data_IF_593478049413
#
_entry.id   IF_593478049413
#
_cell.length_a   1.000
_cell.length_b   1.000
_cell.length_c   1.000
_cell.angle_alpha   90.00
_cell.angle_beta   90.00
_cell.angle_gamma   90.00
#
_symmetry.space_group_name_H-M   'P 1'
#
loop_
_entity.id
_entity.type
_entity.pdbx_description
1 polymer ?
#
# COMPACT_ATOMS: atom_id res chain seq x y z
N UNK A 1 -30.33 5.98 -16.26
CA UNK A 1 -31.40 5.80 -15.70
C UNK A 1 -30.04 6.70 -14.93
N UNK A 2 -30.95 7.80 -14.27
CA UNK A 2 -29.99 9.24 -12.98
C UNK A 2 -29.85 8.43 -11.85
N UNK A 3 -29.28 8.07 -11.30
CA UNK A 3 -29.13 7.40 -9.80
C UNK A 3 -29.89 8.52 -8.84
N UNK A 4 -30.86 7.56 -8.31
CA UNK A 4 -31.31 8.80 -6.83
C UNK A 4 -30.43 8.93 -5.61
N UNK A 5 -30.05 10.07 -5.43
CA UNK A 5 -29.13 10.58 -4.40
C UNK A 5 -28.68 9.38 -2.84
N UNK A 6 -28.87 8.56 -2.84
CA UNK A 6 -28.37 8.10 -1.46
C UNK A 6 -27.21 9.16 -0.57
N UNK A 7 -27.80 9.96 -0.17
CA UNK A 7 -26.57 10.52 0.70
C UNK A 7 -26.31 10.17 2.19
N UNK A 8 -24.61 10.68 2.17
CA UNK A 8 -24.20 10.42 2.79
C UNK A 8 -23.54 8.33 3.56
N UNK A 9 -23.77 7.62 2.25
CA UNK A 9 -23.29 6.68 2.26
C UNK A 9 -21.50 6.81 2.82
N UNK A 10 -20.91 6.83 4.04
CA UNK A 10 -19.49 6.52 4.47
C UNK A 10 -19.09 5.67 3.47
N UNK A 11 -17.97 5.43 2.54
CA UNK A 11 -17.18 4.48 1.97
C UNK A 11 -16.08 4.51 2.82
N UNK A 12 -15.47 5.08 3.65
CA UNK A 12 -14.67 4.48 4.53
C UNK A 12 -13.86 5.87 5.61
N UNK A 13 -13.16 5.79 6.81
CA UNK A 13 -12.75 6.57 7.74
C UNK A 13 -11.37 5.64 7.98
N UNK A 14 -10.61 6.92 7.85
CA UNK A 14 -9.01 6.70 8.13
C UNK A 14 -8.58 7.61 9.50
N UNK A 15 -8.14 7.02 10.95
CA UNK A 15 -7.52 7.49 11.61
C UNK A 15 -6.20 7.92 11.76
N UNK A 16 -5.87 9.07 12.10
CA UNK A 16 -4.44 9.62 12.00
C UNK A 16 -4.11 10.17 13.58
N UNK A 17 -4.54 9.56 15.15
CA UNK A 17 -4.81 9.49 15.87
C UNK A 17 -5.78 10.78 16.04
N UNK A 18 -5.59 12.38 16.40
CA UNK A 18 -6.66 13.19 16.20
C UNK A 18 -6.84 14.05 15.03
N UNK A 19 -6.62 13.50 14.34
CA UNK A 19 -6.77 13.96 12.64
C UNK A 19 -7.48 12.34 12.19
N UNK A 20 -8.55 12.96 11.62
CA UNK A 20 -9.47 12.27 10.78
C UNK A 20 -9.65 11.80 9.17
N UNK A 21 -9.29 11.43 7.96
CA UNK A 21 -10.06 11.49 6.86
C UNK A 21 -11.21 11.14 6.29
N UNK A 22 -12.09 10.74 5.90
CA UNK A 22 -13.38 10.73 5.69
C UNK A 22 -13.71 10.88 4.27
N UNK A 23 -14.24 9.68 3.73
CA UNK A 23 -14.26 9.35 2.12
C UNK A 23 -16.27 8.99 2.19
N UNK A 24 -17.51 9.91 1.53
CA UNK A 24 -18.38 9.24 1.15
C UNK A 24 -18.98 10.15 0.24
N UNK A 25 -20.05 9.20 -0.40
CA UNK A 25 -20.64 9.35 -1.67
C UNK A 25 -21.48 10.60 -1.40
N UNK A 26 -21.72 11.58 -2.18
CA UNK A 26 -22.41 12.89 -2.33
C UNK A 26 -23.37 12.84 -3.50
N UNK A 27 -23.53 11.91 -3.75
CA UNK A 27 -24.66 11.54 -4.95
C UNK A 27 -23.94 11.53 -5.97
N UNK A 28 -24.75 11.05 -7.86
CA UNK A 28 -24.23 11.56 -8.73
C UNK A 28 -22.59 11.18 -9.24
N UNK A 29 -22.62 9.79 -8.54
CA UNK A 29 -21.28 9.35 -8.46
C UNK A 29 -20.16 10.13 -8.11
N UNK A 30 -20.33 11.25 -7.28
CA UNK A 30 -19.55 12.12 -6.85
C UNK A 30 -18.94 11.48 -5.02
N UNK A 31 -17.60 11.32 -5.14
CA UNK A 31 -16.96 10.81 -4.14
C UNK A 31 -16.18 12.58 -3.49
N UNK A 32 -16.62 12.64 -2.17
CA UNK A 32 -15.86 13.60 -1.76
C UNK A 32 -15.00 13.00 -0.28
N UNK A 33 -14.05 13.63 -0.26
CA UNK A 33 -12.79 13.89 0.60
C UNK A 33 -13.12 14.56 2.08
N UNK A 34 -12.92 14.67 2.79
CA UNK A 34 -12.91 15.17 4.21
C UNK A 34 -11.63 15.62 5.33
N UNK A 35 -10.79 16.29 5.40
CA UNK A 35 -9.86 16.03 6.46
C UNK A 35 -10.31 16.59 7.50
N UNK A 36 -10.39 16.18 8.98
CA UNK A 36 -11.15 16.60 10.10
C UNK A 36 -9.91 16.61 11.19
N UNK A 37 -9.54 17.96 11.88
CA UNK A 37 -8.88 17.65 12.89
C UNK A 37 -9.67 17.82 14.62
N UNK A 38 -9.63 16.93 15.08
CA UNK A 38 -10.26 16.74 16.51
C UNK A 38 -9.28 18.19 17.16
N UNK A 39 -8.03 18.03 16.76
CA UNK A 39 -7.38 18.99 17.95
C UNK A 39 -5.78 19.30 16.93
N UNK A 40 -5.97 20.59 16.85
CA UNK A 40 -5.02 21.21 16.07
C UNK A 40 -3.83 21.19 16.33
N UNK A 41 -3.24 20.85 18.33
CA UNK A 41 -2.39 20.91 18.41
C UNK A 41 -1.38 19.34 17.12
N UNK A 42 -2.01 18.15 17.10
CA UNK A 42 -1.59 17.32 16.12
C UNK A 42 -1.18 17.81 14.75
N UNK A 43 -1.71 19.17 14.29
CA UNK A 43 -1.11 19.74 13.12
C UNK A 43 0.22 20.54 13.16
N UNK A 44 0.86 20.60 14.72
CA UNK A 44 1.91 21.14 15.05
C UNK A 44 1.72 22.83 14.57
N UNK A 45 1.23 23.12 14.31
CA UNK A 45 0.95 25.08 13.41
C UNK A 45 0.72 25.74 14.67
N UNK A 46 0.30 25.58 15.87
CA UNK A 46 -0.28 26.66 16.79
C UNK A 46 -2.22 26.10 16.87
N UNK A 47 -2.09 26.82 18.01
CA UNK A 47 -4.25 27.02 18.08
C UNK A 47 -4.96 28.21 18.23
N UNK A 48 -4.26 28.88 18.20
CA UNK A 48 -4.92 30.83 17.66
C UNK A 48 -5.72 30.90 16.22
N UNK A 49 -5.97 32.22 16.43
CA UNK A 49 -7.10 32.26 14.83
C UNK A 49 -6.26 32.75 13.88
N UNK A 50 -5.05 33.41 14.13
CA UNK A 50 -4.48 34.07 13.51
C UNK A 50 -3.47 32.61 12.68
N UNK A 51 -3.45 31.62 13.32
CA UNK A 51 -2.66 30.13 12.74
C UNK A 51 -4.08 29.51 12.01
N UNK A 52 -5.02 30.19 11.86
CA UNK A 52 -6.10 29.07 10.63
C UNK A 52 -5.83 28.85 9.27
N UNK A 53 -5.05 29.83 8.78
CA UNK A 53 -4.64 29.33 7.22
C UNK A 53 -3.46 28.83 7.30
N UNK A 54 -2.33 28.57 8.39
CA UNK A 54 -1.75 27.03 9.03
C UNK A 54 -2.63 25.83 8.56
N UNK A 55 -3.31 26.09 9.30
CA UNK A 55 -4.16 25.22 9.75
C UNK A 55 -5.30 24.30 8.57
N UNK A 56 -5.31 25.48 8.10
CA UNK A 56 -6.12 24.89 6.15
C UNK A 56 -5.03 24.34 6.00
N UNK A 57 -4.27 24.77 5.62
CA UNK A 57 -3.13 24.29 4.85
C UNK A 57 -2.83 23.01 4.96
N UNK A 58 -2.47 22.86 6.09
CA UNK A 58 -2.22 21.53 6.59
C UNK A 58 -3.04 20.43 6.28
N UNK A 59 -4.60 20.50 6.71
CA UNK A 59 -5.59 20.13 5.96
C UNK A 59 -5.61 19.66 4.76
N UNK A 60 -5.31 20.67 4.20
CA UNK A 60 -5.07 20.66 2.16
C UNK A 60 -4.37 19.75 2.01
N UNK A 61 -2.98 19.66 2.71
CA UNK A 61 -1.80 19.10 2.71
C UNK A 61 -2.07 17.32 2.76
N UNK A 62 -2.62 16.98 4.15
CA UNK A 62 -3.13 15.96 4.41
C UNK A 62 -3.96 15.20 3.53
N UNK A 63 -5.27 15.99 2.41
CA UNK A 63 -6.27 15.35 1.38
C UNK A 63 -5.08 15.17 0.40
N UNK A 64 -3.82 15.93 0.08
CA UNK A 64 -3.21 16.14 -1.35
C UNK A 64 -2.55 14.79 -1.35
N UNK A 65 -1.99 14.93 0.12
CA UNK A 65 -1.00 13.33 0.17
C UNK A 65 -1.62 11.78 0.42
N UNK A 66 -3.28 11.66 0.64
CA UNK A 66 -4.56 10.94 0.24
C UNK A 66 -4.29 10.28 -0.91
N UNK A 67 -5.05 11.43 -1.64
CA UNK A 67 -5.22 11.40 -2.87
C UNK A 67 -4.00 10.81 -3.84
N UNK A 68 -2.75 11.21 -3.43
CA UNK A 68 -1.85 11.27 -3.71
C UNK A 68 -1.24 9.43 -3.96
N UNK A 69 -1.47 9.14 -2.38
CA UNK A 69 -1.01 7.34 -2.80
C UNK A 69 -2.19 6.80 -3.04
N UNK A 70 -3.87 7.37 -3.17
CA UNK A 70 -4.80 6.45 -4.05
C UNK A 70 -4.53 6.49 -5.22
N UNK A 71 -4.21 7.76 -6.09
CA UNK A 71 -3.39 7.44 -7.68
C UNK A 71 -1.81 6.88 -7.66
N UNK A 72 -1.42 6.70 -6.67
CA UNK A 72 0.12 5.87 -6.72
C UNK A 72 -0.52 4.57 -6.86
N UNK A 73 -1.22 4.22 -5.78
CA UNK A 73 -2.20 2.66 -5.98
C UNK A 73 -2.53 2.19 -7.11
N UNK A 74 -3.45 2.99 -7.56
CA UNK A 74 -3.99 2.74 -9.41
C UNK A 74 -2.99 2.77 -10.14
N UNK A 75 -2.25 3.91 -10.38
CA UNK A 75 -0.75 3.65 -11.78
C UNK A 75 -0.26 2.74 -11.11
N UNK A 76 -0.22 1.65 -10.16
CA UNK A 76 0.80 1.06 -9.79
C UNK A 76 1.18 -0.09 -11.15
N UNK A 77 2.83 0.10 -10.70
CA UNK A 77 3.29 -0.98 -11.73
C UNK A 77 4.55 -1.80 -10.97
N UNK A 78 5.03 -3.04 -11.55
CA UNK A 78 5.88 -3.80 -11.51
C UNK A 78 6.37 -3.88 -12.74
N UNK A 79 7.88 -2.90 -12.68
CA UNK A 79 8.76 -2.94 -14.15
C UNK A 79 9.45 -4.64 -13.61
N UNK A 80 10.21 -4.77 -14.55
CA UNK A 80 10.79 -6.25 -14.87
C UNK A 80 11.99 -6.73 -14.32
N UNK A 81 12.24 -5.16 -14.01
CA UNK A 81 13.54 -5.31 -13.27
C UNK A 81 13.97 -5.59 -12.03
N UNK A 82 12.46 -4.39 -11.15
CA UNK A 82 12.34 -4.50 -9.17
C UNK A 82 12.12 -6.32 -8.86
N UNK A 83 11.53 -7.12 -9.44
CA UNK A 83 11.45 -8.21 -7.91
C UNK A 83 13.16 -8.61 -8.63
N UNK A 84 13.99 -8.90 -9.64
CA UNK A 84 15.36 -8.85 -9.34
C UNK A 84 16.52 -8.47 -8.71
N UNK A 85 15.96 -7.17 -8.51
CA UNK A 85 16.94 -6.30 -7.48
C UNK A 85 16.40 -5.97 -6.28
N UNK A 86 15.14 -6.23 -5.91
CA UNK A 86 15.02 -6.45 -4.46
C UNK A 86 16.05 -7.24 -3.68
N UNK A 87 15.78 -8.85 -4.18
CA UNK A 87 16.62 -9.60 -3.47
C UNK A 87 18.06 -9.46 -3.20
N UNK A 88 18.29 -8.57 -4.07
CA UNK A 88 19.83 -7.99 -4.34
C UNK A 88 20.53 -7.27 -3.14
N UNK A 89 21.74 -7.54 -2.32
CA UNK A 89 22.27 -6.50 -1.40
C UNK A 89 22.07 -5.61 -2.16
N UNK A 90 22.01 -4.10 -1.04
CA UNK A 90 21.92 -2.64 -0.82
C UNK A 90 22.75 -1.91 -0.08
N UNK A 91 23.26 -0.38 -0.53
CA UNK A 91 23.71 0.34 0.43
C UNK A 91 23.26 1.15 1.03
N UNK A 92 23.47 1.51 2.43
CA UNK A 92 22.77 3.00 2.81
C UNK A 92 23.99 4.20 3.38
N UNK A 93 24.52 4.45 2.47
CA UNK A 93 25.74 5.11 3.01
C UNK A 93 26.83 4.27 2.65
N UNK A 94 28.16 4.26 3.74
CA UNK A 94 29.15 2.89 4.21
C UNK A 94 28.39 1.91 4.08
N UNK A 95 27.35 1.80 4.67
CA UNK A 95 26.68 0.06 5.33
C UNK A 95 26.31 -0.41 4.32
N UNK A 96 26.70 -1.78 4.18
CA UNK A 96 25.96 -2.59 3.05
C UNK A 96 25.14 -3.17 3.84
N UNK A 97 23.47 -3.19 3.62
CA UNK A 97 22.39 -4.46 3.90
C UNK A 97 22.21 -5.55 2.87
N UNK A 98 21.37 -6.30 3.76
CA UNK A 98 20.75 -7.77 2.51
C UNK A 98 19.81 -7.23 1.93
N UNK A 99 19.44 -7.60 1.01
CA UNK A 99 18.42 -7.74 -0.17
C UNK A 99 16.62 -8.06 0.64
N UNK A 100 15.76 -7.64 0.02
CA UNK A 100 14.48 -7.40 0.38
C UNK A 100 13.63 -8.76 -0.60
N UNK A 101 13.49 -9.75 0.13
CA UNK A 101 13.36 -10.92 -1.14
C UNK A 101 11.13 -11.16 -0.65
N UNK A 102 10.77 -10.73 -1.47
CA UNK A 102 9.49 -10.54 -1.37
C UNK A 102 8.57 -12.20 -0.81
N UNK A 103 9.53 -13.59 -1.07
CA UNK A 103 8.65 -14.69 -0.91
C UNK A 103 8.79 -15.10 0.79
N UNK A 104 9.32 -14.15 1.23
CA UNK A 104 9.45 -14.37 2.40
C UNK A 104 8.34 -13.63 3.24
N UNK A 105 7.78 -13.95 4.36
CA UNK A 105 6.33 -13.45 5.06
C UNK A 105 6.75 -12.16 5.89
N UNK A 106 7.80 -11.43 6.11
CA UNK A 106 8.33 -10.86 6.78
C UNK A 106 8.58 -9.49 6.23
N UNK A 107 9.48 -9.74 4.73
CA UNK A 107 9.55 -8.74 4.10
C UNK A 107 7.96 -8.76 3.13
N UNK A 108 6.95 -9.00 3.13
CA UNK A 108 5.59 -9.01 2.53
C UNK A 108 4.70 -7.85 3.48
N UNK A 109 4.63 -8.46 4.78
CA UNK A 109 4.55 -7.45 6.05
C UNK A 109 4.97 -6.28 6.08
N UNK A 110 6.79 -5.97 5.72
CA UNK A 110 7.35 -4.81 5.54
C UNK A 110 6.49 -3.96 4.86
N UNK A 111 6.16 -4.38 3.44
CA UNK A 111 6.20 -3.49 2.82
C UNK A 111 5.09 -3.20 2.30
N UNK A 112 3.57 -3.99 2.82
CA UNK A 112 2.57 -3.62 3.54
C UNK A 112 2.18 -2.98 4.33
N UNK A 113 3.07 -2.72 5.53
CA UNK A 113 3.40 -1.54 6.36
C UNK A 113 3.64 -0.45 5.93
N UNK A 114 4.70 -0.44 4.71
CA UNK A 114 5.27 0.87 4.18
C UNK A 114 4.40 1.61 3.75
N UNK A 115 3.34 0.69 2.80
CA UNK A 115 1.92 1.10 2.17
C UNK A 115 1.31 1.76 2.54
N UNK A 116 0.58 1.16 4.15
CA UNK A 116 -0.69 1.08 4.79
C UNK A 116 0.33 2.18 5.33
N UNK A 117 0.84 2.26 5.86
CA UNK A 117 1.07 3.90 6.78
C UNK A 117 1.85 5.41 5.45
N UNK A 118 1.26 5.04 4.32
CA UNK A 118 1.88 5.80 3.22
C UNK A 118 1.18 7.56 3.33
N UNK A 119 0.05 7.30 3.70
CA UNK A 119 -0.84 8.16 3.55
C UNK A 119 -1.08 9.36 4.98
N UNK A 120 -0.12 8.67 5.95
CA UNK A 120 0.17 9.32 7.34
C UNK A 120 0.43 10.49 6.92
N UNK A 121 -0.36 11.88 7.39
CA UNK A 121 0.42 13.15 6.84
C UNK A 121 1.32 13.35 7.63
N UNK A 122 1.96 13.25 8.79
CA UNK A 122 3.48 13.15 9.74
C UNK A 122 4.56 12.16 9.19
N UNK A 123 4.07 11.14 8.65
CA UNK A 123 4.76 10.28 8.30
C UNK A 123 4.64 9.28 9.22
N UNK A 124 5.54 8.43 8.95
CA UNK A 124 5.68 7.24 10.50
C UNK A 124 7.03 7.14 10.59
N UNK A 125 7.36 6.53 12.26
CA UNK A 125 7.91 6.05 13.01
C UNK A 125 8.39 4.71 12.73
N UNK A 126 9.27 4.20 13.44
CA UNK A 126 10.08 3.01 13.86
C UNK A 126 8.61 2.20 14.81
N UNK A 127 8.31 3.41 15.91
CA UNK A 127 6.84 2.59 16.45
C UNK A 127 5.51 1.84 15.88
N UNK A 128 5.21 3.30 15.24
CA UNK A 128 4.23 2.98 14.24
C UNK A 128 4.09 1.91 13.04
N UNK A 129 5.45 1.70 12.53
CA UNK A 129 5.82 0.72 11.62
C UNK A 129 6.21 -0.86 12.57
N UNK A 130 6.60 -0.97 13.57
CA UNK A 130 6.35 -2.33 14.86
C UNK A 130 4.73 -2.44 14.62
N UNK A 131 3.95 -1.65 14.96
CA UNK A 131 3.08 -1.48 15.44
C UNK A 131 1.98 -2.32 14.19
N UNK A 132 1.98 -1.31 13.27
CA UNK A 132 1.11 -1.62 11.98
C UNK A 132 1.98 -3.33 11.31
N UNK A 133 3.01 -3.30 11.75
CA UNK A 133 3.60 -5.57 11.47
C UNK A 133 2.98 -5.95 12.13
N UNK A 134 2.77 -5.65 13.31
CA UNK A 134 2.30 -6.43 14.29
C UNK A 134 0.59 -7.05 14.01
N UNK A 135 0.24 -5.61 13.53
CA UNK A 135 -1.68 -5.77 13.25
C UNK A 135 -1.50 -6.42 12.46
N UNK A 136 -0.69 -6.62 11.25
CA UNK A 136 -0.71 -7.45 9.04
C UNK A 136 -0.08 -8.48 9.59
N UNK A 137 0.74 -9.17 10.84
CA UNK A 137 0.95 -10.67 11.18
C UNK A 137 0.27 -11.03 12.04
N UNK A 138 -0.39 -10.64 13.10
CA UNK A 138 -0.57 -11.15 14.14
C UNK A 138 0.81 -11.34 15.05
N UNK A 139 2.06 -11.03 14.81
CA UNK A 139 3.08 -11.43 15.47
C UNK A 139 3.08 -10.40 16.49
N UNK A 140 3.39 -10.67 17.75
CA UNK A 140 3.31 -9.18 18.99
C UNK A 140 4.79 -9.48 19.57
N UNK A 141 5.43 -10.87 19.02
CA UNK A 141 7.46 -10.49 19.29
C UNK A 141 7.77 -9.62 18.53
N UNK A 142 7.70 -9.34 17.17
CA UNK A 142 7.94 -8.34 16.35
C UNK A 142 8.58 -7.17 16.98
N UNK A 143 10.10 -6.68 17.48
CA UNK A 143 10.36 -5.51 17.93
C UNK A 143 10.56 -4.52 16.89
N UNK A 144 10.82 -3.42 17.48
CA UNK A 144 11.55 -1.65 17.43
C UNK A 144 12.63 -2.23 16.83
N UNK A 145 13.61 -3.22 17.27
CA UNK A 145 14.71 -3.04 16.49
C UNK A 145 14.53 -4.29 15.00
N UNK A 146 13.69 -5.07 14.91
CA UNK A 146 13.61 -6.06 13.52
C UNK A 146 12.97 -4.51 12.50
N UNK A 147 12.15 -3.75 13.40
CA UNK A 147 11.78 -2.51 12.65
C UNK A 147 12.65 -1.79 12.11
N UNK A 148 13.43 -1.24 13.00
CA UNK A 148 14.74 -0.44 12.34
C UNK A 148 15.32 -1.12 11.28
N UNK A 149 15.71 -2.17 11.53
CA UNK A 149 16.42 -2.97 10.44
C UNK A 149 15.87 -3.13 9.00
N UNK A 150 14.41 -3.88 9.39
CA UNK A 150 13.90 -3.49 8.09
C UNK A 150 13.45 -1.84 7.04
N UNK A 151 13.26 -1.27 7.94
CA UNK A 151 13.14 0.04 7.48
C UNK A 151 14.54 0.82 6.92
N UNK A 152 15.59 0.42 7.14
CA UNK A 152 16.60 0.63 6.45
C UNK A 152 16.72 -0.25 5.61
N UNK A 153 16.43 -1.16 5.32
CA UNK A 153 16.70 -1.99 3.76
C UNK A 153 15.64 -1.32 2.98
N UNK A 154 14.03 -0.89 3.33
CA UNK A 154 13.32 -0.31 2.62
C UNK A 154 13.88 1.47 2.29
N UNK A 155 14.73 1.55 2.89
CA UNK A 155 15.24 3.28 2.69
C UNK A 155 16.41 3.23 1.67
N UNK A 156 17.14 1.58 1.39
CA UNK A 156 18.16 1.74 1.33
C UNK A 156 17.95 1.15 -0.47
N UNK A 157 16.74 0.64 -0.63
CA UNK A 157 16.17 0.49 -1.80
C UNK A 157 15.04 1.69 -2.59
N UNK A 158 14.79 3.13 -1.72
CA UNK A 158 14.28 4.43 -2.21
C UNK A 158 12.83 4.02 -1.71
N UNK A 159 12.23 3.02 -1.49
CA UNK A 159 11.35 2.57 -1.15
C UNK A 159 10.77 3.45 0.32
N UNK A 160 11.35 4.05 1.06
CA UNK A 160 10.94 4.86 2.23
C UNK A 160 12.08 5.54 2.14
N UNK A 161 11.97 7.05 2.30
CA UNK A 161 12.21 8.13 2.86
C UNK A 161 12.63 8.86 4.28
N UNK A 162 13.24 9.25 4.67
CA UNK A 162 13.26 10.09 6.07
C UNK A 162 13.05 11.21 5.88
N UNK A 163 12.34 12.07 6.63
CA UNK A 163 11.81 13.01 6.55
C UNK A 163 13.00 14.16 7.60
N UNK A 164 13.52 15.52 6.65
CA UNK A 164 14.59 16.18 7.18
C UNK A 164 15.54 15.44 8.16
N UNK A 165 15.36 16.15 9.42
CA UNK A 165 15.86 15.08 10.32
C UNK A 165 15.44 14.65 11.73
N UNK A 166 14.30 14.76 11.25
CA UNK A 166 13.17 14.22 11.95
C UNK A 166 13.31 12.59 12.42
N UNK A 167 12.60 11.77 13.20
CA UNK A 167 13.28 10.08 13.10
C UNK A 167 11.74 9.53 12.12
N UNK A 168 11.06 10.87 11.31
CA UNK A 168 9.68 10.28 10.71
C UNK A 168 10.28 9.99 9.13
N UNK A 169 9.24 8.80 8.77
CA UNK A 169 9.66 8.47 7.39
C UNK A 169 8.50 8.56 6.38
N UNK A 170 8.65 8.37 5.19
CA UNK A 170 7.34 8.41 4.50
C UNK A 170 7.44 7.43 3.02
N UNK A 171 6.96 6.92 2.47
CA UNK A 171 7.15 6.69 1.56
C UNK A 171 6.56 6.99 -0.37
N UNK A 172 7.31 7.58 -0.58
CA UNK A 172 7.03 8.68 -2.14
C UNK A 172 6.28 7.70 -2.99
N UNK A 173 5.90 8.46 -3.74
CA UNK A 173 4.76 8.13 -4.90
C UNK A 173 5.15 7.29 -5.23
N UNK A 174 5.94 7.26 -6.01
CA UNK A 174 6.77 6.54 -7.03
C UNK A 174 6.96 4.74 -5.89
N UNK A 175 7.66 4.62 -4.69
CA UNK A 175 8.19 3.50 -4.17
C UNK A 175 6.00 3.12 -3.73
N UNK A 176 4.94 3.77 -3.61
CA UNK A 176 3.74 3.35 -3.78
C UNK A 176 3.63 2.65 -4.50
N UNK A 177 3.60 3.25 -5.81
CA UNK A 177 2.86 2.54 -7.06
C UNK A 177 4.04 1.10 -7.33
N UNK A 178 5.45 0.63 -6.85
CA UNK A 178 6.25 -0.37 -7.00
C UNK A 178 5.49 -1.12 -5.59
N UNK A 179 5.70 -0.92 -4.83
CA UNK A 179 5.08 -1.94 -3.59
C UNK A 179 3.50 -2.51 -3.79
N UNK A 180 3.09 -1.55 -4.16
CA UNK A 180 1.56 -1.90 -4.38
C UNK A 180 1.71 -2.54 -5.80
N UNK A 181 2.41 -2.64 -6.86
CA UNK A 181 2.31 -3.07 -8.27
C UNK A 181 2.93 -4.48 -7.82
N UNK A 182 4.20 -4.61 -7.01
CA UNK A 182 4.72 -6.09 -6.53
C UNK A 182 3.74 -7.02 -6.32
N UNK A 183 2.66 -6.09 -4.88
CA UNK A 183 2.31 -7.29 -4.22
C UNK A 183 0.90 -7.39 -4.35
N UNK A 184 0.21 -6.74 -5.60
CA UNK A 184 -0.66 -7.13 -6.10
C UNK A 184 -0.32 -7.70 -7.42
N UNK A 185 0.75 -8.09 -7.95
CA UNK A 185 0.91 -9.21 -9.11
C UNK A 185 1.40 -10.39 -8.54
N UNK A 186 1.99 -10.51 -7.44
CA UNK A 186 1.95 -11.74 -6.86
C UNK A 186 0.82 -11.98 -6.23
N UNK A 187 -0.16 -11.34 -5.45
CA UNK A 187 -0.98 -11.92 -4.09
C UNK A 187 -2.26 -12.16 -5.29
N UNK A 188 -2.60 -11.42 -6.36
CA UNK A 188 -3.93 -11.16 -6.93
C UNK A 188 -3.96 -11.81 -8.30
N UNK A 189 -2.39 -12.08 -8.81
CA UNK A 189 -2.51 -12.24 -10.20
C UNK A 189 -1.70 -13.47 -10.35
N UNK A 190 -0.16 -13.86 -9.46
CA UNK A 190 0.24 -15.17 -9.63
C UNK A 190 -0.01 -16.00 -8.78
N UNK A 191 0.07 -16.03 -7.92
CA UNK A 191 -0.76 -16.77 -6.93
C UNK A 191 -1.96 -17.46 -7.47
N UNK A 192 -2.66 -16.70 -7.57
CA UNK A 192 -4.30 -17.77 -7.75
C UNK A 192 -4.16 -18.08 -9.43
N UNK A 193 -3.25 -17.40 -10.48
CA UNK A 193 -3.57 -18.40 -11.59
C UNK A 193 -3.03 -19.16 -11.53
N UNK A 194 -1.41 -19.54 -10.52
CA UNK A 194 -0.89 -20.63 -10.38
C UNK A 194 -1.49 -21.97 -9.89
N UNK A 195 -2.11 -21.57 -8.49
CA UNK A 195 -2.68 -22.19 -7.87
C UNK A 195 -3.99 -22.82 -8.85
N UNK A 196 -5.11 -21.84 -9.21
CA UNK A 196 -6.02 -22.56 -10.46
C UNK A 196 -5.40 -23.70 -11.69
N UNK A 197 -4.20 -23.50 -11.83
CA UNK A 197 -3.36 -24.30 -13.44
C UNK A 197 -3.23 -25.88 -11.91
N UNK A 198 -2.36 -25.56 -11.22
CA UNK A 198 -2.72 -27.32 -10.26
C UNK A 198 -3.87 -27.86 -9.83
N UNK A 199 -4.80 -27.32 -9.38
CA UNK A 199 -6.15 -27.95 -8.87
C UNK A 199 -7.59 -26.63 -9.98
N UNK A 200 -7.92 -27.23 -11.22
CA UNK A 200 -8.80 -26.99 -11.71
C UNK A 200 -10.44 -26.69 -11.08
N UNK A 201 -10.20 -27.80 -10.51
CA UNK A 201 -11.78 -27.80 -9.12
C UNK A 201 -11.80 -26.87 -8.11
N UNK A 202 -10.64 -26.18 -7.71
CA UNK A 202 -10.42 -25.46 -6.83
C UNK A 202 -10.73 -23.83 -6.75
N UNK A 203 -11.71 -23.71 -8.31
CA UNK A 203 -12.80 -22.36 -8.73
C UNK A 203 -13.51 -22.51 -9.45
N UNK A 204 -14.41 -23.31 -9.08
CA UNK A 204 -16.17 -23.31 -9.57
C UNK A 204 -15.81 -21.55 -10.03
N UNK A 205 -16.56 -21.58 -11.95
CA UNK A 205 -16.75 -20.14 -12.29
C UNK A 205 -17.99 -19.89 -11.17
N UNK A 206 -17.59 -18.46 -10.26
CA UNK A 206 -18.73 -18.04 -9.90
C UNK A 206 -19.96 -17.71 -11.04
N UNK A 207 -21.53 -17.96 -10.06
CA UNK A 207 -22.40 -17.91 -10.66
C UNK A 207 -22.82 -16.44 -11.31
N UNK A 208 -21.63 -15.71 -11.13
CA UNK A 208 -22.02 -13.99 -12.31
C UNK A 208 -20.87 -13.44 -12.13
N UNK A 209 -20.25 -13.94 -13.78
CA UNK A 209 -18.77 -14.01 -13.86
C UNK A 209 -18.18 -12.27 -14.16
N UNK A 210 -17.78 -11.65 -13.00
CA UNK A 210 -17.02 -9.89 -13.46
C UNK A 210 -16.37 -9.71 -14.66
N UNK A 211 -16.22 -8.92 -15.29
CA UNK A 211 -15.22 -8.52 -16.14
C UNK A 211 -13.54 -9.13 -15.94
N UNK A 212 -13.22 -8.90 -14.56
CA UNK A 212 -12.27 -9.85 -14.05
C UNK A 212 -12.06 -10.97 -14.16
N UNK A 213 -13.32 -11.73 -13.49
CA UNK A 213 -13.05 -13.05 -13.82
C UNK A 213 -12.97 -14.09 -15.30
N UNK A 214 -13.40 -13.18 -16.02
CA UNK A 214 -13.08 -13.55 -17.58
C UNK A 214 -11.55 -13.44 -18.48
N UNK A 215 -11.41 -12.38 -17.50
CA UNK A 215 -9.11 -12.08 -17.75
C UNK A 215 -8.75 -13.31 -17.15
N UNK A 216 -8.93 -13.63 -15.58
CA UNK A 216 -8.39 -14.62 -14.93
C UNK A 216 -8.53 -15.81 -15.75
N UNK A 217 -9.66 -16.27 -16.30
CA UNK A 217 -10.07 -17.34 -17.19
C UNK A 217 -9.11 -17.36 -18.39
N UNK A 218 -9.35 -16.46 -19.43
CA UNK A 218 -8.61 -16.07 -20.46
C UNK A 218 -6.84 -16.09 -20.02
N UNK A 219 -6.19 -15.48 -18.67
CA UNK A 219 -4.96 -15.51 -18.57
C UNK A 219 -4.83 -17.04 -18.32
N UNK A 220 -5.21 -17.95 -17.56
CA UNK A 220 -5.09 -19.11 -17.00
C UNK A 220 -4.82 -20.31 -18.31
N UNK A 221 -6.36 -19.92 -19.45
CA UNK A 221 -5.97 -20.87 -20.27
C UNK A 221 -4.69 -20.47 -21.49
N UNK A 222 -3.89 -19.03 -21.55
CA UNK A 222 -2.94 -18.51 -22.48
C UNK A 222 -1.74 -19.29 -21.18
N UNK A 223 -1.62 -19.42 -20.25
CA UNK A 223 -0.47 -19.13 -19.24
C UNK A 223 -0.35 -20.86 -19.28
N UNK A 224 -1.49 -21.96 -19.33
CA UNK A 224 -1.06 -23.29 -19.87
C UNK A 224 -0.62 -23.49 -20.76
N UNK A 225 -1.15 -23.20 -22.06
CA UNK A 225 -0.33 -23.27 -23.27
C UNK A 225 0.79 -23.13 -23.03
N UNK A 226 1.48 -21.73 -22.58
CA UNK A 226 2.73 -21.54 -22.58
C UNK A 226 3.69 -22.00 -22.03
N UNK A 227 2.44 -22.47 -20.62
CA UNK A 227 4.38 -23.24 -19.83
C UNK A 227 3.99 -24.42 -20.76
N UNK A 228 3.04 -25.23 -21.18
CA UNK A 228 3.42 -26.30 -22.21
C UNK A 228 4.70 -26.20 -23.15
N UNK A 229 4.26 -25.32 -24.17
CA UNK A 229 4.93 -24.81 -24.73
C UNK A 229 6.78 -24.39 -24.64
N UNK A 230 6.86 -24.29 -23.40
CA UNK A 230 8.40 -24.06 -22.38
C UNK A 230 8.60 -25.55 -21.63
N UNK A 231 7.76 -26.27 -21.73
CA UNK A 231 8.35 -27.72 -21.16
C UNK A 231 7.94 -27.84 -19.93
N UNK A 232 7.12 -27.03 -18.86
CA UNK A 232 6.81 -26.71 -17.57
C UNK A 232 5.18 -27.51 -17.84
N UNK A 233 5.65 -29.06 -17.32
CA UNK A 233 4.24 -29.56 -17.28
C UNK A 233 3.82 -28.81 -15.75
N UNK A 234 2.30 -28.42 -16.40
CA UNK A 234 0.94 -28.35 -15.15
C UNK A 234 1.13 -29.74 -14.14
N UNK A 235 2.03 -29.76 -13.16
CA UNK A 235 1.59 -30.95 -12.04
C UNK A 235 0.05 -31.08 -11.15
#
# INVERSE_FOLDING_TARGET
MIETPVYDLTVFKLHFGKLTLKAYTKGEHVLRFEAITHNTGELRTGRVLDRFCDIVTALAGMLDRFLTVCDSVHASFADDHTPGQLPQPARLGATRLGGIDINRPRARAALSAALSLASRPAGFTAADFTAKIQVITGDTGYTARQAAYDMRKLRAKHLINRQGCSRRYQTPPDAVRTIAGILLLRDQVLIPCLAAIRDPALAPPPASPSPADQHYAALRTQMRALLHNCGLAAA
#
